data_IF_165325802896
#
_entry.id   IF_165325802896
#
_cell.length_a   1.000
_cell.length_b   1.000
_cell.length_c   1.000
_cell.angle_alpha   90.00
_cell.angle_beta   90.00
_cell.angle_gamma   90.00
#
_symmetry.space_group_name_H-M   'P 1'
#
loop_
_entity.id
_entity.type
_entity.pdbx_description
1 polymer ?
#
# COMPACT_ATOMS: atom_id res chain seq x y z
N UNK A 1 8.84 -10.02 -1.53
CA UNK A 1 7.60 -9.29 -1.34
C UNK A 1 7.25 -9.14 -2.88
N UNK A 2 5.62 -8.82 -2.69
CA UNK A 2 5.01 -9.06 -4.10
C UNK A 2 4.41 -8.35 -4.27
N UNK A 3 4.04 -7.52 -5.28
CA UNK A 3 2.99 -6.04 -5.21
C UNK A 3 1.49 -7.02 -5.88
N UNK A 4 0.63 -7.01 -4.97
CA UNK A 4 -0.56 -7.47 -5.04
C UNK A 4 -1.72 -6.60 -5.58
N UNK A 5 -1.19 -5.37 -6.13
CA UNK A 5 -1.91 -4.52 -6.96
C UNK A 5 -1.27 -3.22 -7.10
N UNK A 6 -1.20 -2.55 -8.30
CA UNK A 6 -0.53 -1.70 -8.59
C UNK A 6 -0.96 -0.36 -9.36
N UNK A 7 -2.43 -0.67 -9.53
CA UNK A 7 -3.68 0.47 -9.91
C UNK A 7 -3.38 1.93 -9.60
N UNK A 8 -2.86 2.49 -9.59
CA UNK A 8 -2.61 4.13 -9.32
C UNK A 8 -4.00 5.05 -9.17
N UNK A 9 -4.89 5.36 -8.41
CA UNK A 9 -6.03 6.10 -8.43
C UNK A 9 -7.46 4.97 -7.76
N UNK A 10 -8.15 5.94 -8.12
CA UNK A 10 -9.65 5.44 -8.03
C UNK A 10 -10.24 4.67 -9.32
N UNK A 11 -9.80 4.73 -10.51
CA UNK A 11 -9.84 4.44 -11.79
C UNK A 11 -9.07 3.19 -11.70
N UNK A 12 -9.90 2.30 -12.79
CA UNK A 12 -9.78 1.22 -13.29
C UNK A 12 -9.26 0.86 -14.64
N UNK A 13 -7.98 -0.19 -14.94
CA UNK A 13 -7.24 -0.18 -15.90
C UNK A 13 -6.91 -1.36 -16.22
N UNK A 14 -7.27 -2.34 -17.21
CA UNK A 14 -6.41 -3.26 -17.78
C UNK A 14 -6.91 -4.53 -16.74
N UNK A 15 -7.67 -4.50 -15.82
CA UNK A 15 -7.55 -5.62 -14.62
C UNK A 15 -6.68 -5.39 -13.60
N UNK A 16 -6.00 -4.35 -13.85
CA UNK A 16 -5.05 -4.14 -12.71
C UNK A 16 -6.20 -4.14 -11.19
N UNK A 17 -5.27 -4.66 -10.17
CA UNK A 17 -5.52 -4.66 -8.68
C UNK A 17 -5.58 -2.95 -7.78
N UNK A 18 -6.16 -2.22 -7.47
CA UNK A 18 -5.84 -1.65 -6.47
C UNK A 18 -4.77 -1.68 -5.36
N UNK A 19 -3.84 -0.99 -5.16
CA UNK A 19 -2.75 -0.58 -4.50
C UNK A 19 -2.26 -1.80 -3.12
N UNK A 20 -1.57 -2.54 -3.74
CA UNK A 20 -1.57 -3.90 -2.29
C UNK A 20 0.15 -4.26 -2.57
N UNK A 21 0.79 -4.21 -1.28
CA UNK A 21 2.10 -4.94 -1.60
C UNK A 21 2.27 -6.33 -0.03
N UNK A 22 2.11 -7.77 -0.88
CA UNK A 22 2.89 -8.63 0.29
C UNK A 22 4.07 -8.95 0.51
N UNK A 23 4.46 -8.94 1.78
CA UNK A 23 5.82 -9.41 2.03
C UNK A 23 5.33 -10.66 3.15
N UNK A 24 6.04 -11.23 2.55
CA UNK A 24 6.11 -12.87 2.82
C UNK A 24 8.13 -13.09 3.54
N UNK A 25 7.70 -13.25 4.87
CA UNK A 25 9.06 -13.71 5.65
C UNK A 25 9.15 -15.06 5.85
N UNK A 26 10.20 -15.88 5.77
CA UNK A 26 10.57 -17.29 6.35
C UNK A 26 11.99 -17.81 5.68
N UNK A 27 11.74 -18.98 5.50
CA UNK A 27 12.76 -19.92 4.94
C UNK A 27 11.92 -20.58 4.03
N UNK A 28 12.84 -21.22 3.28
CA UNK A 28 11.77 -22.41 1.82
C UNK A 28 11.40 -23.64 2.47
N UNK A 29 11.56 -24.18 3.80
CA UNK A 29 10.82 -25.13 4.44
C UNK A 29 8.98 -24.86 4.31
N UNK A 30 8.88 -23.37 4.62
CA UNK A 30 7.45 -22.43 4.50
C UNK A 30 7.12 -21.46 3.22
N UNK A 31 8.09 -21.35 2.69
CA UNK A 31 7.71 -20.63 1.10
C UNK A 31 7.77 -19.25 1.44
N UNK A 32 8.10 -19.13 2.65
CA UNK A 32 8.69 -17.74 3.12
C UNK A 32 7.47 -17.54 4.01
N UNK A 33 6.67 -18.51 4.34
CA UNK A 33 5.38 -18.14 4.76
C UNK A 33 4.86 -17.96 6.00
N UNK A 34 6.31 -17.46 7.64
CA UNK A 34 6.38 -18.15 8.62
C UNK A 34 5.27 -16.86 9.28
N UNK A 35 6.05 -15.40 8.30
CA UNK A 35 5.16 -14.18 8.64
C UNK A 35 4.70 -13.64 7.13
N UNK A 36 3.26 -13.20 6.87
CA UNK A 36 2.73 -12.68 5.96
C UNK A 36 2.05 -11.37 6.14
N UNK A 37 2.34 -10.27 5.44
CA UNK A 37 2.14 -9.05 5.98
C UNK A 37 1.59 -8.46 4.68
N UNK A 38 0.05 -7.95 4.76
CA UNK A 38 -0.35 -6.77 3.20
C UNK A 38 -0.20 -5.39 4.05
N UNK A 39 0.25 -4.95 3.17
CA UNK A 39 0.43 -3.68 3.16
C UNK A 39 -0.72 -2.85 1.82
N UNK A 40 -1.85 -2.09 2.46
CA UNK A 40 -2.68 -2.01 1.65
C UNK A 40 -3.58 -2.96 1.06
N UNK A 41 -4.76 -3.19 0.89
CA UNK A 41 -5.58 -4.13 0.32
C UNK A 41 -6.96 -3.36 -0.74
N UNK A 42 -6.33 -2.79 -1.48
CA UNK A 42 -7.31 -2.63 -2.74
C UNK A 42 -8.19 -3.44 -3.47
N UNK A 43 -8.72 -2.85 -3.93
CA UNK A 43 -9.96 -3.68 -4.94
C UNK A 43 -9.26 -5.00 -6.18
N UNK A 44 -9.80 -6.25 -5.48
CA UNK A 44 -8.69 -7.30 -6.26
C UNK A 44 -7.80 -8.08 -5.45
N UNK A 45 -7.13 -7.26 -4.56
CA UNK A 45 -5.93 -8.11 -3.27
C UNK A 45 -6.27 -9.40 -3.39
N UNK A 46 -7.46 -10.01 -2.82
CA UNK A 46 -7.82 -11.31 -2.82
C UNK A 46 -7.48 -12.25 -3.56
N UNK A 47 -8.05 -11.50 -5.42
CA UNK A 47 -7.93 -12.31 -6.46
C UNK A 47 -6.32 -12.72 -6.36
N UNK A 48 -5.44 -11.46 -6.17
CA UNK A 48 -4.21 -11.60 -6.24
C UNK A 48 -3.51 -12.54 -5.59
N UNK A 49 -3.56 -12.59 -4.46
CA UNK A 49 -3.20 -13.84 -3.01
C UNK A 49 -4.27 -14.86 -3.19
N UNK A 50 -4.91 -15.27 -4.26
CA UNK A 50 -5.60 -16.52 -4.56
C UNK A 50 -4.52 -16.99 -5.80
N UNK A 51 -3.83 -15.96 -6.71
CA UNK A 51 -3.05 -16.42 -7.57
C UNK A 51 -1.85 -16.55 -6.88
N UNK A 52 -1.37 -16.27 -6.25
CA UNK A 52 -0.04 -16.58 -5.12
C UNK A 52 0.12 -17.86 -4.87
N UNK A 53 -1.28 -18.56 -4.31
CA UNK A 53 -1.17 -19.55 -3.44
C UNK A 53 -1.49 -18.89 -2.01
N UNK A 54 -1.81 -17.90 -1.58
CA UNK A 54 -2.03 -17.46 -0.21
C UNK A 54 -3.39 -16.95 -0.26
N UNK A 55 -4.05 -17.77 0.94
CA UNK A 55 -5.47 -17.37 1.80
C UNK A 55 -5.59 -16.49 2.85
N UNK A 56 -6.92 -15.18 2.57
CA UNK A 56 -6.64 -14.19 3.48
C UNK A 56 -6.18 -15.08 4.57
N UNK A 57 -6.55 -16.31 5.01
CA UNK A 57 -6.43 -16.72 6.38
C UNK A 57 -5.24 -16.79 6.83
N UNK A 58 -4.26 -16.78 5.83
CA UNK A 58 -2.56 -16.98 6.36
C UNK A 58 -2.10 -15.49 6.27
N UNK A 59 -2.56 -14.49 6.24
CA UNK A 59 -2.46 -12.92 6.58
C UNK A 59 -2.23 -13.01 7.56
N UNK A 60 -0.91 -12.80 8.44
CA UNK A 60 -0.75 -12.03 10.06
C UNK A 60 -1.57 -10.89 10.19
N UNK A 61 -0.79 -10.11 9.09
CA UNK A 61 -1.44 -8.54 9.73
C UNK A 61 -1.62 -7.16 8.25
N UNK A 62 -2.48 -6.85 8.48
CA UNK A 62 -2.91 -5.98 7.16
C UNK A 62 -2.78 -4.48 7.60
N UNK A 63 -1.73 -3.75 6.98
CA UNK A 63 -1.58 -2.53 7.11
C UNK A 63 -2.01 -1.33 6.44
N UNK A 64 -2.98 -0.23 6.62
CA UNK A 64 -3.14 0.65 5.61
C UNK A 64 -2.23 1.78 5.72
N UNK A 65 -1.81 2.68 4.38
CA UNK A 65 -1.23 3.57 4.62
C UNK A 65 -2.12 4.71 4.80
N UNK A 66 -3.29 4.56 3.93
CA UNK A 66 -4.30 5.45 4.38
C UNK A 66 -6.11 4.89 3.87
N UNK A 67 -7.00 5.87 3.68
CA UNK A 67 -8.20 5.39 3.72
C UNK A 67 -8.61 5.63 2.23
N UNK A 68 -7.97 5.76 1.51
CA UNK A 68 -8.48 6.05 -0.26
C UNK A 68 -8.79 4.54 -0.31
N UNK A 69 -9.79 4.55 -1.80
CA UNK A 69 -10.65 3.71 -1.82
C UNK A 69 -9.97 2.11 -2.68
N UNK A 70 -9.14 2.98 -3.81
CA UNK A 70 -8.11 2.10 -4.14
C UNK A 70 -6.65 1.53 -3.42
N UNK A 71 -6.92 1.81 -2.50
CA UNK A 71 -6.35 1.26 -0.99
C UNK A 71 -6.91 0.67 -0.13
N UNK A 72 -8.14 0.57 -0.20
CA UNK A 72 -9.22 -0.14 1.05
C UNK A 72 -10.47 -1.54 0.45
N UNK A 73 -11.07 -0.66 -0.58
CA UNK A 73 -11.79 -1.48 -1.26
C UNK A 73 -12.20 -3.07 -1.10
N UNK A 74 -10.57 -3.55 -1.36
CA UNK A 74 -10.67 -5.00 -1.38
C UNK A 74 -10.63 -5.79 0.37
N UNK A 75 -10.48 -4.79 1.30
CA UNK A 75 -10.25 -5.61 2.65
C UNK A 75 -11.28 -5.58 3.20
N UNK A 76 -13.15 -5.82 2.59
CA UNK A 76 -13.80 -5.81 2.87
C UNK A 76 -13.75 -7.51 2.55
N UNK A 77 -14.09 -7.53 0.97
CA UNK A 77 -13.53 -9.02 0.93
C UNK A 77 -12.39 -10.21 1.39
N UNK A 78 -11.35 -9.78 1.55
CA UNK A 78 -10.45 -10.16 2.75
C UNK A 78 -11.01 -10.93 4.16
N UNK A 79 -12.03 -9.98 4.34
CA UNK A 79 -12.38 -10.42 6.30
C UNK A 79 -13.18 -11.47 5.83
N UNK A 80 -14.29 -10.82 4.90
CA UNK A 80 -15.12 -12.02 4.55
C UNK A 80 -15.13 -13.70 4.20
N UNK A 81 -13.95 -13.46 3.74
CA UNK A 81 -13.17 -14.87 3.37
C UNK A 81 -12.51 -15.30 4.46
N UNK A 82 -12.02 -14.53 5.17
CA UNK A 82 -11.18 -15.34 6.56
C UNK A 82 -12.27 -15.58 7.35
N UNK A 83 -13.43 -14.47 7.78
CA UNK A 83 -14.55 -15.03 8.40
C UNK A 83 -15.67 -16.47 7.67
N UNK A 84 -15.35 -16.51 6.37
CA UNK A 84 -16.13 -17.77 6.23
C UNK A 84 -15.42 -19.37 6.43
N UNK A 85 -14.18 -19.02 5.82
CA UNK A 85 -13.52 -20.05 5.39
C UNK A 85 -11.91 -20.35 6.73
N UNK A 86 -11.75 -19.73 8.02
CA UNK A 86 -11.28 -19.79 9.33
C UNK A 86 -11.92 -18.81 10.12
N UNK A 87 -12.78 -18.90 10.86
CA UNK A 87 -13.54 -18.19 11.85
C UNK A 87 -12.83 -18.69 13.34
N UNK A 88 -12.36 -19.85 13.34
CA UNK A 88 -12.03 -20.02 14.69
C UNK A 88 -10.53 -19.51 14.48
N UNK A 89 -10.17 -19.26 13.87
CA UNK A 89 -8.66 -19.05 13.13
C UNK A 89 -8.07 -17.70 14.28
N UNK A 90 -6.95 -17.30 14.25
CA UNK A 90 -5.95 -15.98 15.13
C UNK A 90 -6.82 -14.98 14.38
N UNK A 91 -6.83 -13.80 14.94
CA UNK A 91 -7.64 -12.70 14.62
C UNK A 91 -6.84 -12.00 13.71
N UNK A 92 -6.78 -11.51 12.59
CA UNK A 92 -5.95 -10.69 11.96
C UNK A 92 -5.63 -9.10 12.56
N UNK A 93 -4.69 -8.89 12.33
CA UNK A 93 -4.08 -7.70 13.51
C UNK A 93 -4.16 -6.66 12.17
N UNK A 94 -4.76 -5.51 11.93
CA UNK A 94 -5.41 -4.18 11.23
C UNK A 94 -4.63 -3.27 11.96
N UNK A 95 -3.78 -2.81 11.30
CA UNK A 95 -2.63 -1.77 12.07
C UNK A 95 -2.53 -0.52 11.04
N UNK A 96 -2.84 0.75 11.57
CA UNK A 96 -3.42 2.06 10.96
C UNK A 96 -3.24 3.25 11.67
N UNK A 97 -3.16 4.36 11.20
CA UNK A 97 -3.27 5.43 12.03
C UNK A 97 -4.78 6.01 13.35
N UNK A 98 -4.20 6.30 13.65
CA UNK A 98 -5.16 6.69 14.87
C UNK A 98 -6.89 7.88 13.57
N UNK A 99 -7.48 7.48 14.87
CA UNK A 99 -8.57 8.50 14.20
C UNK A 99 -7.74 10.29 14.30
N UNK A 100 -7.71 10.64 12.83
CA UNK A 100 -7.38 11.74 12.23
C UNK A 100 -8.37 12.92 11.85
N UNK A 101 -8.79 14.02 12.44
CA UNK A 101 -9.45 14.67 11.82
C UNK A 101 -8.95 15.31 10.45
N UNK A 102 -9.77 15.50 9.76
CA UNK A 102 -8.87 16.00 7.90
C UNK A 102 -8.98 17.97 7.96
N UNK A 103 -8.59 19.03 7.38
CA UNK A 103 -8.24 20.18 7.91
C UNK A 103 -9.97 20.70 6.78
N UNK A 104 -10.39 19.83 6.36
CA UNK A 104 -11.91 20.14 5.81
C UNK A 104 -12.96 19.67 6.70
N UNK A 105 -12.44 18.90 8.14
CA UNK A 105 -13.87 19.27 9.03
C UNK A 105 -14.25 17.84 9.19
N UNK A 106 -13.95 16.55 8.10
CA UNK A 106 -14.05 15.39 7.81
C UNK A 106 -13.10 14.14 8.90
N UNK A 107 -13.63 13.29 9.22
CA UNK A 107 -12.89 12.31 10.18
C UNK A 107 -12.38 11.56 9.23
N UNK A 108 -11.16 10.66 9.63
CA UNK A 108 -10.52 9.58 8.76
C UNK A 108 -10.40 8.31 10.00
N UNK A 109 -11.38 7.17 9.52
CA UNK A 109 -11.10 6.20 10.92
C UNK A 109 -10.86 4.65 10.27
N UNK A 110 -9.74 4.49 10.61
CA UNK A 110 -9.64 2.85 9.65
C UNK A 110 -10.81 1.91 11.01
N UNK A 111 -10.09 1.95 11.91
CA UNK A 111 -11.35 1.53 12.94
C UNK A 111 -12.58 1.80 12.76
N UNK A 112 -13.67 2.55 12.06
CA UNK A 112 -14.81 2.54 12.06
C UNK A 112 -15.24 1.98 10.76
N UNK A 113 -14.17 2.19 9.46
CA UNK A 113 -14.07 1.45 8.88
C UNK A 113 -14.58 0.02 8.28
N UNK A 114 -13.74 -0.41 9.47
CA UNK A 114 -13.66 -2.18 9.62
C UNK A 114 -14.79 -2.48 10.39
N UNK A 115 -15.39 -1.65 11.12
CA UNK A 115 -16.53 -1.86 11.96
C UNK A 115 -17.92 -2.12 10.91
N UNK A 116 -17.82 -0.73 9.96
CA UNK A 116 -19.15 -0.17 9.11
C UNK A 116 -19.24 -1.29 8.02
N UNK A 117 -17.98 -2.06 7.48
CA UNK A 117 -17.57 -3.07 6.74
C UNK A 117 -18.44 -4.22 6.94
N UNK A 118 -18.09 -4.73 8.41
CA UNK A 118 -18.47 -5.89 9.10
C UNK A 118 -19.91 -5.41 9.30
N UNK A 119 -20.75 -4.65 9.44
CA UNK A 119 -22.41 -4.15 9.62
C UNK A 119 -23.06 -4.39 8.57
N UNK A 120 -22.00 -3.57 7.31
CA UNK A 120 -22.78 -4.11 6.25
C UNK A 120 -23.35 -5.27 5.82
N UNK A 121 -22.56 -5.96 6.21
CA UNK A 121 -23.11 -8.09 6.09
C UNK A 121 -24.09 -8.65 7.14
N UNK A 122 -23.25 -8.44 8.37
CA UNK A 122 -24.19 -8.58 9.69
C UNK A 122 -25.85 -7.84 9.62
N UNK A 123 -25.47 -6.94 9.53
CA UNK A 123 -27.06 -5.96 9.23
C UNK A 123 -28.29 -6.16 7.63
N UNK A 124 -27.08 -6.42 6.56
CA UNK A 124 -28.21 -7.06 5.51
C UNK A 124 -28.39 -8.67 5.51
N UNK A 125 -28.35 -9.30 6.97
CA UNK A 125 -28.97 -10.92 7.04
C UNK A 125 -27.99 -12.07 6.34
N UNK A 126 -26.96 -11.54 5.61
CA UNK A 126 -26.23 -12.46 5.32
C UNK A 126 -25.36 -13.33 6.50
N UNK A 127 -24.89 -12.58 7.02
CA UNK A 127 -23.80 -13.32 8.24
C UNK A 127 -25.03 -13.73 9.66
N UNK A 128 -26.30 -14.09 9.60
CA UNK A 128 -27.16 -14.26 10.52
C UNK A 128 -28.04 -15.11 9.65
N UNK A 129 -27.79 -15.36 8.45
CA UNK A 129 -28.16 -16.48 7.72
C UNK A 129 -27.15 -17.98 7.55
N UNK A 130 -25.46 -17.73 7.59
CA UNK A 130 -25.11 -18.02 7.28
C UNK A 130 -24.71 -18.87 8.91
N UNK A 131 -24.90 -17.93 10.06
CA UNK A 131 -24.50 -18.34 11.59
C UNK A 131 -25.84 -19.43 11.80
N UNK A 132 -26.79 -19.00 11.09
CA UNK A 132 -28.30 -20.08 11.53
C UNK A 132 -28.13 -21.46 10.71
N UNK A 133 -26.96 -21.39 9.85
CA UNK A 133 -26.54 -22.59 9.47
C UNK A 133 -25.39 -23.35 10.20
N UNK A 134 -24.67 -22.86 10.42
CA UNK A 134 -23.69 -22.86 11.56
C UNK A 134 -23.08 -22.16 12.44
N UNK A 135 -23.61 -22.26 13.56
CA UNK A 135 -23.44 -21.94 15.02
C UNK A 135 -21.70 -22.02 15.61
N UNK A 136 -20.77 -22.79 14.77
CA UNK A 136 -19.67 -22.64 15.17
C UNK A 136 -19.13 -21.25 14.84
N UNK A 137 -19.42 -20.76 13.66
CA UNK A 137 -19.15 -19.49 13.10
C UNK A 137 -19.37 -18.06 14.33
N UNK A 138 -18.56 -17.05 14.25
CA UNK A 138 -18.36 -16.12 15.47
C UNK A 138 -20.31 -15.36 15.04
N UNK A 139 -20.51 -14.96 15.90
CA UNK A 139 -21.95 -14.00 15.96
C UNK A 139 -21.76 -12.54 15.09
N UNK A 140 -20.41 -11.99 15.55
CA UNK A 140 -20.53 -11.08 15.61
C UNK A 140 -19.34 -10.58 13.97
N UNK A 141 -19.96 -11.66 12.99
CA UNK A 141 -19.06 -11.81 11.33
C UNK A 141 -18.01 -11.52 11.60
N UNK A 142 -17.50 -10.99 9.96
CA UNK A 142 -15.98 -10.28 10.64
C UNK A 142 -15.52 -9.63 10.87
N UNK A 143 -16.28 -8.82 11.80
CA UNK A 143 -15.55 -7.98 12.99
C UNK A 143 -15.14 -8.71 14.00
N UNK A 144 -15.48 -9.92 14.23
CA UNK A 144 -14.89 -10.43 15.40
C UNK A 144 -13.29 -11.18 15.47
N UNK A 145 -13.25 -10.91 13.77
CA UNK A 145 -11.88 -11.93 13.22
C UNK A 145 -10.77 -10.80 13.42
N UNK A 146 -11.19 -9.08 13.70
CA UNK A 146 -10.10 -7.68 13.48
C UNK A 146 -9.63 -7.68 14.77
N UNK A 147 -8.43 -7.52 14.72
CA UNK A 147 -7.98 -6.76 16.26
C UNK A 147 -6.94 -5.59 15.39
N UNK A 148 -7.76 -4.33 16.12
CA UNK A 148 -7.35 -2.89 15.36
C UNK A 148 -6.09 -2.68 16.42
N UNK A 149 -5.21 -2.26 15.70
CA UNK A 149 -4.05 -1.65 16.16
C UNK A 149 -3.93 -0.33 15.68
N UNK A 150 -4.25 0.36 16.20
CA UNK A 150 -3.74 1.85 16.03
C UNK A 150 -3.05 2.89 16.78
N UNK A 151 -2.20 3.53 16.10
CA UNK A 151 -1.55 4.57 16.26
C UNK A 151 -1.69 5.72 15.95
N UNK A 152 -0.63 6.61 17.18
CA UNK A 152 -1.06 8.11 16.80
C UNK A 152 0.71 8.10 15.83
N UNK A 153 0.23 9.02 14.85
CA UNK A 153 1.01 9.54 13.35
C UNK A 153 2.52 10.01 14.15
N UNK A 154 3.66 10.18 14.08
CA UNK A 154 4.79 10.83 14.30
C UNK A 154 5.43 11.24 13.11
N UNK A 155 6.47 12.49 13.45
CA UNK A 155 7.07 12.42 12.77
C UNK A 155 8.43 12.20 13.13
N UNK A 156 8.53 10.64 14.08
CA UNK A 156 9.81 9.87 14.19
C UNK A 156 9.31 8.75 13.89
N UNK A 157 10.22 7.66 13.88
CA UNK A 157 9.97 6.07 13.10
C UNK A 157 9.49 5.82 14.72
N UNK A 158 8.62 5.03 14.89
CA UNK A 158 7.79 4.36 15.90
C UNK A 158 7.55 2.66 16.04
N UNK A 159 8.20 1.86 16.40
CA UNK A 159 7.65 0.13 16.09
C UNK A 159 6.21 0.34 16.59
N UNK A 160 5.07 0.02 15.76
CA UNK A 160 3.68 -0.03 15.77
C UNK A 160 3.44 -2.06 15.73
N UNK A 161 4.34 -2.54 15.41
CA UNK A 161 4.21 -4.11 15.56
C UNK A 161 4.84 -4.70 15.20
N UNK A 162 5.28 -6.14 15.37
CA UNK A 162 5.69 -7.27 15.96
C UNK A 162 5.75 -8.21 15.44
N UNK A 163 6.69 -9.81 15.05
CA UNK A 163 6.63 -11.09 15.35
C UNK A 163 7.56 -11.72 15.01
N UNK A 164 8.23 -12.38 16.75
CA UNK A 164 9.23 -12.22 16.50
C UNK A 164 10.37 -11.89 15.89
N UNK A 165 10.92 -12.13 14.45
CA UNK A 165 12.48 -11.13 14.30
C UNK A 165 11.91 -10.23 13.23
N UNK A 166 10.86 -10.26 13.16
CA UNK A 166 9.81 -9.12 12.08
C UNK A 166 9.20 -7.90 13.05
N UNK A 167 9.92 -6.52 12.67
CA UNK A 167 9.33 -5.69 13.24
C UNK A 167 9.08 -4.68 12.30
N UNK A 168 7.65 -3.68 12.55
CA UNK A 168 7.18 -2.86 11.56
C UNK A 168 7.17 -1.68 12.80
N UNK A 169 7.91 -0.38 11.84
CA UNK A 169 8.04 0.92 12.07
C UNK A 169 7.20 1.89 11.15
N UNK A 170 6.01 2.85 11.72
CA UNK A 170 5.68 3.93 11.24
C UNK A 170 6.23 5.03 11.64
N UNK A 171 6.17 5.91 10.30
CA UNK A 171 6.30 7.39 9.97
C UNK A 171 4.76 8.03 9.90
N UNK A 172 5.11 9.06 10.39
CA UNK A 172 3.80 10.50 9.67
C UNK A 172 4.36 10.09 8.54
N UNK A 173 3.77 10.43 7.20
CA UNK A 173 4.13 11.20 5.80
C UNK A 173 2.64 11.45 5.18
N UNK A 174 3.11 12.46 4.49
CA UNK A 174 1.90 13.53 3.86
C UNK A 174 1.28 12.97 2.35
N UNK A 175 0.09 12.81 2.62
CA UNK A 175 -1.24 12.50 1.25
C UNK A 175 -2.97 13.44 1.91
N UNK A 176 -3.00 12.58 2.74
CA UNK A 176 -4.05 12.91 3.13
C UNK A 176 -4.16 12.72 5.00
N UNK A 177 -5.40 13.54 5.47
CA UNK A 177 -5.11 12.86 6.70
C UNK A 177 -5.20 11.22 7.04
N UNK A 178 -4.64 11.06 8.31
CA UNK A 178 -4.06 9.52 8.65
C UNK A 178 -2.94 8.88 8.16
N UNK A 179 -2.21 9.69 6.77
CA UNK A 179 -1.18 8.85 5.93
C UNK A 179 -0.12 8.24 6.60
N UNK A 180 0.19 7.36 6.41
CA UNK A 180 1.55 6.92 7.50
C UNK A 180 2.28 5.97 6.17
N UNK A 181 3.45 6.07 5.79
CA UNK A 181 4.43 5.29 5.82
C UNK A 181 4.89 3.81 6.45
N UNK A 182 5.43 2.82 6.14
CA UNK A 182 5.70 1.82 7.25
C UNK A 182 7.44 1.36 6.30
N UNK A 183 8.06 0.62 7.68
CA UNK A 183 9.24 0.19 7.72
C UNK A 183 9.52 -1.25 7.90
N UNK A 184 9.90 -2.25 7.40
CA UNK A 184 9.51 -3.77 8.17
C UNK A 184 11.27 -3.90 8.09
N UNK A 185 11.90 -4.48 9.05
CA UNK A 185 13.01 -4.98 9.28
C UNK A 185 12.82 -6.71 9.69
N UNK A 186 13.62 -7.00 9.21
CA UNK A 186 14.29 -8.83 9.48
C UNK A 186 15.43 -8.76 9.05
N UNK A 187 15.60 -10.16 9.60
CA UNK A 187 17.01 -10.67 9.61
C UNK A 187 17.56 -11.01 7.97
N UNK A 188 16.56 -11.27 7.09
CA UNK A 188 17.09 -11.27 5.76
C UNK A 188 17.14 -9.77 5.17
N UNK A 189 17.00 -8.79 5.62
CA UNK A 189 16.48 -7.76 4.98
C UNK A 189 15.58 -6.77 5.56
N UNK A 190 15.32 -5.43 5.09
CA UNK A 190 14.30 -4.30 5.44
C UNK A 190 13.98 -3.55 3.77
N UNK A 191 12.62 -2.99 4.32
CA UNK A 191 11.38 -2.73 3.02
C UNK A 191 11.25 -1.83 3.63
N UNK A 192 11.03 -0.30 2.74
CA UNK A 192 9.91 1.12 3.25
C UNK A 192 9.14 0.71 2.44
N UNK A 193 7.81 0.77 2.81
CA UNK A 193 6.32 0.83 1.99
C UNK A 193 5.82 2.36 2.29
N UNK A 194 5.91 2.88 0.97
CA UNK A 194 5.98 4.65 1.26
C UNK A 194 4.39 5.10 1.23
N UNK A 195 3.49 4.34 0.04
CA UNK A 195 2.38 4.67 0.05
C UNK A 195 2.43 5.77 -1.25
N UNK A 196 1.25 6.32 -0.26
CA UNK A 196 1.29 7.78 -1.73
C UNK A 196 1.69 8.76 -1.28
N UNK A 197 2.83 8.46 -0.63
CA UNK A 197 3.15 9.80 0.34
C UNK A 197 3.73 11.01 -0.58
N UNK A 198 3.86 12.41 -0.19
CA UNK A 198 4.34 13.44 -1.43
C UNK A 198 5.49 14.10 -0.37
N UNK A 199 5.60 15.04 -0.55
CA UNK A 199 6.08 16.28 0.03
C UNK A 199 5.31 17.15 1.01
N UNK A 200 5.55 17.63 2.29
CA UNK A 200 4.66 18.12 2.49
C UNK A 200 4.27 19.52 2.21
N UNK A 201 4.65 20.29 1.15
CA UNK A 201 5.26 21.25 0.37
C UNK A 201 3.87 21.08 -0.88
N UNK A 202 2.70 21.14 -0.98
CA UNK A 202 1.92 21.22 -2.15
C UNK A 202 2.15 21.98 -2.98
N UNK A 203 2.82 22.63 -3.54
CA UNK A 203 2.60 23.99 -4.83
C UNK A 203 4.09 24.10 -4.90
N UNK A 204 4.81 24.37 -6.20
CA UNK A 204 6.13 25.09 -6.08
C UNK A 204 5.94 26.83 -5.43
N UNK A 205 7.37 27.03 -4.82
CA UNK A 205 8.67 26.38 -5.12
C UNK A 205 8.43 25.06 -4.14
N UNK A 206 9.54 23.72 -4.60
CA UNK A 206 9.54 22.84 -3.84
C UNK A 206 10.97 22.27 -4.46
N UNK A 207 11.63 21.45 -3.48
CA UNK A 207 12.73 21.22 -3.84
C UNK A 207 13.10 19.77 -4.28
N UNK A 208 11.47 18.63 -4.49
CA UNK A 208 11.61 17.81 -4.37
C UNK A 208 10.05 17.16 -4.46
N UNK A 209 9.93 16.27 -4.77
CA UNK A 209 8.09 15.72 -4.60
C UNK A 209 8.00 14.71 -3.34
N UNK A 210 9.26 13.85 -3.22
CA UNK A 210 8.96 13.16 -2.11
C UNK A 210 8.79 13.52 -0.68
N UNK A 211 8.55 12.89 -0.05
CA UNK A 211 8.40 13.15 1.61
C UNK A 211 9.34 12.96 2.08
N UNK A 212 10.18 14.11 3.18
CA UNK A 212 11.58 14.13 4.00
C UNK A 212 11.09 12.72 4.91
N UNK A 213 9.80 12.69 5.33
CA UNK A 213 9.89 11.17 6.68
C UNK A 213 9.95 9.99 5.98
N UNK A 214 9.49 9.93 4.57
CA UNK A 214 9.90 8.83 3.89
C UNK A 214 11.24 8.56 3.40
N UNK A 215 12.26 9.58 3.29
CA UNK A 215 13.45 9.43 3.00
C UNK A 215 14.08 8.78 4.23
N UNK A 216 13.88 9.64 5.58
CA UNK A 216 14.48 9.44 7.00
C UNK A 216 13.75 7.61 7.21
N UNK A 217 12.68 7.48 7.04
CA UNK A 217 12.30 6.14 7.37
C UNK A 217 13.39 5.30 6.34
N UNK A 218 13.56 5.58 5.02
CA UNK A 218 14.30 4.90 3.95
C UNK A 218 15.91 4.55 4.48
N UNK A 219 16.56 5.47 5.41
CA UNK A 219 18.34 5.44 5.15
C UNK A 219 18.58 4.08 5.80
N UNK A 220 19.22 3.66 4.68
CA UNK A 220 19.85 2.06 4.72
C UNK A 220 19.24 1.38 3.95
N UNK A 221 17.53 1.17 3.79
CA UNK A 221 17.08 0.34 3.38
C UNK A 221 17.29 -0.70 2.10
N UNK A 222 17.10 -2.04 1.96
CA UNK A 222 17.17 -2.78 0.97
C UNK A 222 16.66 -2.30 -0.63
N UNK A 223 14.73 -2.27 0.07
CA UNK A 223 14.38 -2.01 -0.95
C UNK A 223 13.10 -0.54 -0.36
N UNK A 224 13.10 0.09 -1.24
CA UNK A 224 11.96 0.49 -1.52
C UNK A 224 10.60 0.70 -2.28
N UNK A 225 10.00 0.42 -1.76
CA UNK A 225 8.12 -0.10 -2.46
C UNK A 225 7.41 1.71 -2.47
N UNK A 226 6.88 2.23 -3.62
CA UNK A 226 6.37 3.59 -3.64
C UNK A 226 5.35 4.10 -4.69
N UNK A 227 4.35 4.56 -4.19
CA UNK A 227 3.60 4.94 -5.63
C UNK A 227 4.66 5.73 -6.61
N UNK A 228 3.73 6.12 -7.86
CA UNK A 228 4.97 7.18 -8.68
C UNK A 228 3.46 7.84 -9.76
N UNK A 229 4.10 9.07 -9.81
CA UNK A 229 3.39 9.63 -11.02
C UNK A 229 4.37 10.09 -11.82
N UNK A 230 4.17 9.75 -12.93
CA UNK A 230 5.16 10.17 -13.93
C UNK A 230 5.21 11.66 -14.17
N UNK A 231 6.18 12.38 -14.43
CA UNK A 231 6.28 13.77 -14.34
C UNK A 231 5.80 14.68 -16.11
N UNK A 232 5.29 13.24 -16.79
CA UNK A 232 4.12 13.58 -17.94
C UNK A 232 2.97 14.53 -17.74
N UNK A 233 2.43 14.21 -16.70
CA UNK A 233 1.61 14.09 -15.63
C UNK A 233 1.42 15.49 -15.26
N UNK A 234 2.32 16.43 -15.10
CA UNK A 234 2.43 17.36 -14.84
C UNK A 234 1.17 18.80 -15.28
N UNK A 235 0.81 19.75 -14.73
CA UNK A 235 -0.19 20.64 -14.95
C UNK A 235 0.08 21.10 -16.10
N UNK A 236 1.48 21.69 -16.06
CA UNK A 236 2.25 22.57 -16.95
C UNK A 236 2.53 21.74 -18.21
N UNK A 237 1.89 20.56 -18.67
CA UNK A 237 2.13 19.64 -19.30
C UNK A 237 1.45 19.19 -20.37
N UNK A 238 -0.34 19.68 -20.33
CA UNK A 238 -1.04 19.70 -20.90
C UNK A 238 -1.96 18.46 -20.27
N UNK A 239 -1.38 17.88 -19.58
CA UNK A 239 -2.35 16.56 -19.24
C UNK A 239 -3.97 16.88 -18.54
N UNK A 240 -4.08 18.08 -18.07
CA UNK A 240 -5.44 18.65 -17.21
C UNK A 240 -5.47 17.92 -16.25
N UNK A 241 -4.21 17.44 -15.48
CA UNK A 241 -4.20 17.32 -14.08
C UNK A 241 -4.44 17.91 -12.88
N UNK A 242 -5.62 18.64 -12.31
CA UNK A 242 -5.22 19.58 -11.07
C UNK A 242 -3.89 19.79 -10.26
N UNK A 243 -3.56 20.74 -10.28
CA UNK A 243 -2.28 21.07 -9.55
C UNK A 243 -2.37 20.81 -8.00
N UNK A 244 -3.35 20.26 -7.40
CA UNK A 244 -3.38 19.60 -5.82
C UNK A 244 -3.33 18.02 -6.12
N UNK A 245 -3.82 17.23 -7.06
CA UNK A 245 -3.52 16.15 -7.66
C UNK A 245 -2.42 15.93 -7.78
N UNK A 246 -1.72 16.78 -8.52
CA UNK A 246 -0.41 16.45 -9.54
C UNK A 246 0.61 16.27 -7.75
N UNK A 247 0.20 17.57 -7.11
CA UNK A 247 1.53 17.84 -6.09
C UNK A 247 1.40 17.21 -4.96
N UNK A 248 0.56 16.10 -4.88
CA UNK A 248 0.09 15.79 -3.46
C UNK A 248 0.53 13.87 -3.44
N UNK A 249 1.33 13.87 -4.91
CA UNK A 249 2.13 13.24 -5.46
C UNK A 249 3.81 12.64 -5.54
N UNK A 250 4.49 11.65 -5.14
CA UNK A 250 5.55 11.71 -5.53
C UNK A 250 6.14 11.35 -7.01
N UNK A 251 7.10 12.07 -7.66
CA UNK A 251 7.36 11.66 -9.26
C UNK A 251 8.34 10.76 -8.93
N UNK A 252 8.01 9.69 -10.27
CA UNK A 252 9.32 8.63 -10.51
C UNK A 252 10.33 9.54 -10.56
N UNK A 253 10.53 10.66 -10.87
CA UNK A 253 12.31 11.12 -11.04
C UNK A 253 12.81 11.45 -9.84
N UNK A 254 12.25 12.01 -8.73
CA UNK A 254 12.41 12.54 -7.22
C UNK A 254 12.53 11.37 -6.76
N UNK A 255 11.88 10.38 -6.79
CA UNK A 255 11.35 9.03 -6.22
C UNK A 255 13.17 8.17 -5.99
N UNK A 256 13.74 8.23 -7.71
CA UNK A 256 14.89 7.86 -7.99
C UNK A 256 15.98 8.65 -7.08
N UNK A 257 15.94 9.77 -6.84
CA UNK A 257 16.60 11.12 -6.25
C UNK A 257 16.69 10.27 -4.90
N UNK A 258 15.65 10.49 -3.73
CA UNK A 258 15.21 9.38 -3.06
C UNK A 258 15.69 8.58 -2.57
N UNK A 259 15.60 7.59 -3.45
CA UNK A 259 16.47 6.13 -3.21
C UNK A 259 17.75 5.85 -3.34
N UNK A 260 18.77 7.01 -4.34
CA UNK A 260 19.93 7.21 -3.90
C UNK A 260 20.71 7.91 -2.70
N UNK A 261 19.76 9.08 -2.29
CA UNK A 261 20.12 9.67 -1.05
C UNK A 261 20.05 8.65 0.13
N UNK A 262 18.92 7.97 0.26
CA UNK A 262 18.51 6.65 1.49
C UNK A 262 19.73 5.87 0.80
N UNK A 263 20.57 5.44 -0.30
CA UNK A 263 21.48 3.88 0.06
C UNK A 263 20.76 2.77 -0.22
N UNK A 264 19.04 2.53 -0.90
CA UNK A 264 18.71 1.59 -1.22
C UNK A 264 19.39 0.85 -2.08
N UNK A 265 19.34 -0.28 -2.16
CA UNK A 265 19.60 -1.22 -3.48
C UNK A 265 18.53 -1.44 -4.45
N UNK A 266 17.77 -0.99 -4.16
CA UNK A 266 16.21 -1.49 -5.11
C UNK A 266 15.12 -0.16 -4.67
N UNK A 267 14.47 -0.03 -5.72
CA UNK A 267 13.60 0.68 -6.03
C UNK A 267 12.15 -0.23 -6.70
N UNK A 268 11.55 0.02 -6.19
CA UNK A 268 9.92 -0.43 -6.72
C UNK A 268 8.69 0.12 -6.58
N UNK A 269 8.41 0.48 -7.77
CA UNK A 269 7.87 1.60 -8.30
C UNK A 269 6.39 1.15 -8.16
N UNK A 270 5.04 1.19 -8.26
CA UNK A 270 3.90 0.96 -7.62
C UNK A 270 3.10 2.25 -8.21
N UNK A 271 1.50 1.66 -7.99
CA UNK A 271 0.68 2.62 -8.29
C UNK A 271 1.11 4.01 -8.96
N UNK A 272 0.88 3.10 -10.34
CA UNK A 272 1.45 3.84 -11.24
C UNK A 272 0.38 5.09 -12.01
N UNK A 273 0.92 6.29 -12.14
CA UNK A 273 0.04 7.38 -12.77
C UNK A 273 0.56 7.99 -13.92
N UNK A 274 0.46 7.56 -14.82
CA UNK A 274 -0.85 6.67 -15.31
C UNK A 274 -0.18 5.03 -15.58
N UNK A 275 -0.61 4.32 -15.57
CA UNK A 275 -0.49 2.38 -15.68
C UNK A 275 0.16 2.45 -16.91
N UNK A 276 0.82 1.59 -17.02
CA UNK A 276 1.75 0.95 -18.48
C UNK A 276 0.78 0.89 -19.60
N UNK A 277 0.95 1.51 -20.68
CA UNK A 277 0.19 1.58 -21.60
C UNK A 277 -1.24 2.34 -21.56
N UNK A 278 -1.30 2.75 -20.66
CA UNK A 278 -2.71 3.22 -20.20
C UNK A 278 -2.65 4.98 -21.40
N UNK A 279 -3.88 5.24 -22.49
CA UNK A 279 -3.91 5.94 -23.42
C UNK A 279 -4.44 7.39 -22.61
N UNK A 280 -4.94 7.37 -21.34
CA UNK A 280 -5.31 8.37 -20.51
C UNK A 280 -5.69 8.12 -18.92
N UNK A 281 -5.76 8.61 -17.96
CA UNK A 281 -5.53 8.18 -16.37
C UNK A 281 -7.13 8.98 -16.46
N UNK A 282 -7.71 8.22 -15.65
CA UNK A 282 -9.68 8.48 -15.59
C UNK A 282 -9.51 9.73 -16.54
N UNK A 283 -10.02 10.75 -16.36
CA UNK A 283 -10.73 12.10 -17.23
C UNK A 283 -9.26 12.80 -17.49
N UNK A 284 -7.42 12.48 -17.45
CA UNK A 284 -6.69 12.99 -17.40
C UNK A 284 -6.04 12.54 -19.14
N UNK A 285 -5.64 13.71 -19.97
CA UNK A 285 -4.96 13.05 -21.29
C UNK A 285 -3.35 12.31 -20.60
N UNK A 286 -3.00 11.87 -21.86
CA UNK A 286 -1.18 11.78 -21.66
C UNK A 286 -1.02 12.13 -22.76
N UNK A 287 -0.18 12.91 -22.06
CA UNK A 287 0.44 14.08 -23.25
C UNK A 287 1.99 13.05 -23.56
N UNK A 288 2.29 13.00 -25.24
CA UNK A 288 3.04 12.10 -25.54
C UNK A 288 2.29 10.59 -25.47
N UNK A 289 1.45 9.84 -25.71
CA UNK A 289 0.89 8.41 -25.61
C UNK A 289 1.36 7.72 -24.74
N UNK A 290 1.01 6.85 -24.69
CA UNK A 290 1.11 5.56 -23.48
C UNK A 290 2.49 5.08 -23.26
N UNK A 291 2.70 5.04 -21.99
CA UNK A 291 4.23 4.92 -21.02
C UNK A 291 3.98 3.54 -21.12
N UNK A 292 5.81 3.08 -21.10
CA UNK A 292 6.21 1.84 -21.21
C UNK A 292 7.11 1.69 -19.82
N UNK A 293 7.51 0.30 -19.20
CA UNK A 293 8.56 0.37 -18.31
C UNK A 293 10.02 1.30 -18.48
N UNK A 294 10.24 0.66 -19.03
CA UNK A 294 11.16 1.84 -19.87
C UNK A 294 11.18 3.40 -19.29
N UNK A 295 9.98 3.57 -20.02
CA UNK A 295 9.98 5.65 -19.39
C UNK A 295 9.69 5.55 -18.16
N UNK A 296 9.13 4.55 -17.18
CA UNK A 296 9.34 5.29 -15.86
C UNK A 296 10.66 4.49 -15.46
N UNK A 297 11.59 3.65 -16.13
CA UNK A 297 12.92 3.60 -15.11
C UNK A 297 13.74 4.47 -15.57
N UNK A 298 13.93 4.69 -17.04
CA UNK A 298 14.30 6.19 -17.52
C UNK A 298 14.42 7.28 -16.32
N UNK A 299 12.89 7.77 -16.54
CA UNK A 299 12.32 8.52 -15.44
C UNK A 299 13.32 9.19 -13.82
N UNK A 300 13.09 7.87 -13.63
CA UNK A 300 13.70 7.17 -11.87
C UNK A 300 14.99 7.51 -11.77
N UNK A 301 16.32 6.74 -13.33
CA UNK A 301 17.34 7.07 -13.26
C UNK A 301 18.16 8.58 -13.66
N UNK A 302 17.15 9.39 -14.38
CA UNK A 302 17.61 10.83 -14.23
C UNK A 302 18.36 11.59 -13.19
N UNK A 303 18.43 10.88 -11.95
CA UNK A 303 18.81 11.32 -10.94
C UNK A 303 20.00 10.41 -10.34
N UNK A 304 20.41 9.88 -11.22
CA UNK A 304 21.90 9.29 -10.98
C UNK A 304 21.54 7.86 -10.09
N UNK A 305 20.63 7.33 -9.31
CA UNK A 305 20.17 6.25 -8.97
C UNK A 305 20.64 4.77 -9.89
N UNK A 306 21.44 4.00 -9.46
CA UNK A 306 22.02 3.25 -9.90
C UNK A 306 21.43 1.43 -9.87
N UNK A 307 20.89 1.88 -8.59
CA UNK A 307 20.62 0.26 -8.00
C UNK A 307 19.54 0.02 -8.88
N UNK A 308 18.75 -1.23 -8.48
CA UNK A 308 17.98 -2.15 -9.71
C UNK A 308 16.23 -1.01 -9.49
N UNK A 309 16.02 -1.31 -10.49
CA UNK A 309 14.47 -0.63 -10.38
C UNK A 309 13.20 -1.21 -10.92
N UNK A 310 12.47 -1.44 -10.39
CA UNK A 310 11.35 -2.33 -10.55
C UNK A 310 10.32 -1.64 -10.55
N UNK A 311 9.94 -1.74 -12.37
CA UNK A 311 8.06 -0.97 -12.81
C UNK A 311 7.29 -1.44 -12.49
N UNK A 312 6.31 -1.81 -11.54
CA UNK A 312 5.73 -2.74 -10.73
C UNK A 312 4.07 -3.05 -11.85
N UNK A 313 4.08 -4.46 -12.23
CA UNK A 313 2.64 -4.72 -12.56
C UNK A 313 2.54 -5.45 -11.50
N UNK A 314 1.18 -5.67 -11.26
CA UNK A 314 0.62 -7.09 -10.21
C UNK A 314 1.42 -8.24 -10.37
N UNK A 315 1.67 -8.63 -9.29
CA UNK A 315 2.30 -10.21 -9.10
C UNK A 315 3.68 -10.24 -9.73
N UNK A 316 4.30 -8.92 -10.13
CA UNK A 316 5.82 -8.60 -9.51
C UNK A 316 6.30 -8.99 -8.22
N UNK A 317 7.26 -9.08 -8.05
CA UNK A 317 8.47 -10.01 -6.83
C UNK A 317 9.72 -9.42 -7.20
N UNK A 318 10.02 -9.02 -5.70
CA UNK A 318 11.47 -9.23 -5.38
C UNK A 318 11.96 -9.94 -4.19
N UNK A 319 12.84 -10.88 -4.53
CA UNK A 319 13.57 -11.71 -3.45
C UNK A 319 14.07 -11.05 -2.85
N UNK A 320 15.09 -11.05 -1.58
CA UNK A 320 16.16 -10.58 -1.16
C UNK A 320 16.39 -11.91 -0.72
N UNK A 321 18.09 -12.29 -0.87
CA UNK A 321 19.22 -13.36 -0.77
C UNK A 321 18.56 -13.62 0.81
N UNK A 322 19.07 -14.66 1.18
CA UNK A 322 19.41 -15.17 2.88
C UNK A 322 20.95 -14.30 2.94
N UNK A 323 20.87 -13.74 3.74
CA UNK A 323 21.91 -13.64 4.89
C UNK A 323 22.91 -14.31 5.47
#
# INVERSE_FOLDING_TARGET
MTLTGTQGGPSVFNGLAGSGTLLRYGDDSNDCGAVRLQFDAGRGTSMRLSQLGVTPAQINAVFFTHMHSDHADGFADLVQLRWHFNAKGPKLDMVCSADQPSPQGYGISCGKFATHIADAYLKSGEIAQRHSEDKTRPEGGPAALINTVAFEPKDEPQQVWTSGDVKVSAIRSTHIAGHASYRVDTPAGSVVIGGDAGNDVFAPPRTASTSEQVEKLAQGVDVIVHSAIHPVMAPDKGSGMPAPFYYRQSTSADLGAMAKRAGAKHLMLTHLIPPLGAKQQGLFKLPGGPLTEADYRKSAQESGFTGNIVVGTDLVSIRLPAR
#
